data_IF_340390074696
#
_entry.id   IF_340390074696
#
_cell.length_a   1.000
_cell.length_b   1.000
_cell.length_c   1.000
_cell.angle_alpha   90.00
_cell.angle_beta   90.00
_cell.angle_gamma   90.00
#
_symmetry.space_group_name_H-M   'P 1'
#
loop_
_entity.id
_entity.type
_entity.pdbx_description
1 polymer ?
#
# COMPACT_ATOMS: atom_id res chain seq x y z
N UNK A 1 19.38 19.90 -71.52
CA UNK A 1 19.80 18.96 -70.63
C UNK A 1 18.92 19.45 -69.38
N UNK A 2 18.12 18.24 -69.30
CA UNK A 2 16.59 18.45 -68.59
C UNK A 2 17.09 18.15 -67.35
N UNK A 3 16.83 19.38 -66.36
CA UNK A 3 16.59 19.17 -64.75
C UNK A 3 15.78 18.31 -64.30
N UNK A 4 15.88 17.30 -63.22
CA UNK A 4 15.24 16.35 -62.28
C UNK A 4 14.91 17.07 -61.42
N UNK A 5 13.74 16.86 -60.84
CA UNK A 5 13.07 17.84 -59.44
C UNK A 5 13.84 16.67 -58.23
N UNK A 6 13.38 17.57 -56.84
CA UNK A 6 14.04 17.31 -55.88
C UNK A 6 12.81 16.23 -55.32
N UNK A 7 13.40 14.76 -54.47
CA UNK A 7 13.04 13.92 -53.96
C UNK A 7 11.93 14.50 -52.59
N UNK A 8 10.83 13.62 -52.50
CA UNK A 8 10.23 14.16 -51.40
C UNK A 8 10.82 13.65 -49.85
N UNK A 9 10.63 14.53 -48.87
CA UNK A 9 11.17 13.66 -47.75
C UNK A 9 10.10 13.38 -46.52
N UNK A 10 9.89 12.21 -46.38
CA UNK A 10 8.77 11.74 -45.66
C UNK A 10 8.90 12.39 -44.49
N UNK A 11 8.22 12.87 -43.81
CA UNK A 11 7.81 13.30 -42.61
C UNK A 11 7.53 12.45 -41.16
N UNK A 12 8.00 11.37 -40.58
CA UNK A 12 7.88 10.27 -39.53
C UNK A 12 7.05 11.20 -38.45
N UNK A 13 6.11 10.90 -37.92
CA UNK A 13 5.49 11.32 -36.92
C UNK A 13 6.42 10.42 -35.55
N UNK A 14 7.49 11.12 -34.84
CA UNK A 14 7.38 10.77 -33.94
C UNK A 14 6.15 9.98 -32.79
N UNK A 15 5.74 9.11 -32.24
CA UNK A 15 5.00 9.02 -31.49
C UNK A 15 6.04 8.87 -29.98
N UNK A 16 5.50 9.46 -29.10
CA UNK A 16 6.33 8.85 -27.98
C UNK A 16 5.83 7.57 -27.37
N UNK A 17 7.06 7.31 -26.78
CA UNK A 17 7.52 6.00 -26.27
C UNK A 17 7.05 6.15 -24.76
N UNK A 18 5.79 5.58 -24.59
CA UNK A 18 5.60 5.63 -23.05
C UNK A 18 6.48 4.81 -22.28
N UNK A 19 6.57 5.18 -20.47
CA UNK A 19 7.68 4.54 -19.93
C UNK A 19 7.44 2.97 -19.36
N UNK A 20 7.76 2.45 -20.44
CA UNK A 20 8.08 0.83 -20.48
C UNK A 20 9.14 0.46 -19.55
N UNK A 21 8.64 0.25 -17.68
CA UNK A 21 9.78 -0.11 -17.28
C UNK A 21 10.43 -1.64 -17.71
N UNK A 22 11.43 -1.83 -17.63
CA UNK A 22 12.48 -3.00 -17.81
C UNK A 22 12.13 -4.14 -17.33
N UNK A 23 11.60 -4.80 -17.91
CA UNK A 23 11.63 -6.69 -17.29
C UNK A 23 12.73 -7.13 -17.32
N UNK A 24 13.90 -7.03 -16.26
CA UNK A 24 14.90 -7.96 -15.90
C UNK A 24 14.73 -9.39 -16.14
N UNK A 25 15.08 -9.71 -16.72
CA UNK A 25 14.69 -11.20 -16.94
C UNK A 25 16.28 -12.32 -16.14
N UNK A 26 15.60 -12.91 -15.81
CA UNK A 26 16.70 -13.88 -15.34
C UNK A 26 17.26 -14.08 -13.38
N UNK A 27 16.50 -14.29 -12.75
CA UNK A 27 17.23 -15.48 -11.84
C UNK A 27 15.86 -16.49 -11.32
N UNK A 28 16.48 -17.41 -10.87
CA UNK A 28 15.59 -18.77 -10.10
C UNK A 28 15.17 -18.56 -8.93
N UNK A 29 14.88 -17.51 -8.94
CA UNK A 29 14.27 -16.48 -6.84
C UNK A 29 12.85 -16.00 -7.44
N UNK A 30 11.74 -16.14 -6.30
CA UNK A 30 10.85 -15.45 -6.80
C UNK A 30 10.75 -13.81 -7.26
N UNK A 31 10.14 -14.08 -8.53
CA UNK A 31 10.55 -12.54 -9.17
C UNK A 31 9.91 -11.40 -8.70
N UNK A 32 8.73 -11.58 -8.02
CA UNK A 32 8.01 -10.61 -7.10
C UNK A 32 7.79 -10.51 -5.90
N UNK A 33 8.38 -9.66 -5.41
CA UNK A 33 8.53 -9.59 -3.53
C UNK A 33 6.94 -8.97 -3.30
N UNK A 34 6.29 -9.35 -2.89
CA UNK A 34 4.90 -8.45 -2.19
C UNK A 34 4.69 -8.51 -0.83
N UNK A 35 4.55 -7.18 -0.08
CA UNK A 35 4.60 -6.68 1.19
C UNK A 35 2.94 -7.33 1.70
N UNK A 36 3.08 -7.66 2.99
CA UNK A 36 1.40 -7.66 3.83
C UNK A 36 2.04 -7.32 4.60
N UNK A 37 1.12 -5.93 4.62
CA UNK A 37 0.99 -5.07 6.42
C UNK A 37 0.20 -6.14 7.42
N UNK A 38 0.76 -6.15 8.58
CA UNK A 38 -0.14 -7.06 9.82
C UNK A 38 0.23 -6.08 11.08
N UNK A 39 -1.05 -6.16 11.86
CA UNK A 39 -0.78 -5.44 12.71
C UNK A 39 -1.73 -6.12 14.04
N UNK A 40 -1.79 -7.84 13.92
CA UNK A 40 -1.83 -8.77 14.40
C UNK A 40 -3.54 -8.61 14.84
N UNK A 41 -4.08 -8.32 13.84
CA UNK A 41 -5.84 -8.05 14.09
C UNK A 41 -6.54 -8.91 13.35
N UNK A 42 -7.29 -9.85 13.88
CA UNK A 42 -8.19 -10.20 12.78
C UNK A 42 -8.48 -9.95 11.27
N UNK A 43 -8.40 -8.17 11.04
CA UNK A 43 -8.40 -7.59 9.76
C UNK A 43 -7.19 -7.96 9.10
N UNK A 44 -6.11 -7.87 9.42
CA UNK A 44 -4.81 -8.43 9.28
C UNK A 44 -4.90 -9.38 8.74
N UNK A 45 -5.26 -10.55 9.75
CA UNK A 45 -5.22 -11.87 9.61
C UNK A 45 -6.00 -12.74 8.01
N UNK A 46 -7.45 -11.76 7.97
CA UNK A 46 -8.04 -12.02 6.92
C UNK A 46 -6.86 -11.61 5.65
N UNK A 47 -6.40 -10.48 5.41
CA UNK A 47 -6.08 -10.02 4.65
C UNK A 47 -4.89 -11.00 3.95
N UNK A 48 -4.13 -11.56 4.82
CA UNK A 48 -3.44 -12.85 3.94
C UNK A 48 -3.88 -13.80 3.59
N UNK A 49 -5.53 -14.57 4.55
CA UNK A 49 -5.96 -15.26 3.24
C UNK A 49 -6.36 -14.79 2.11
N UNK A 50 -6.80 -13.30 2.06
CA UNK A 50 -7.68 -12.80 1.28
C UNK A 50 -6.42 -12.63 -0.20
N UNK A 51 -4.99 -12.10 0.20
CA UNK A 51 -3.94 -11.99 -0.64
C UNK A 51 -3.63 -13.68 -1.02
N UNK A 52 -3.59 -14.58 -0.45
CA UNK A 52 -3.29 -15.97 -1.16
C UNK A 52 -4.17 -16.61 -1.95
N UNK A 53 -5.76 -16.20 -1.62
CA UNK A 53 -7.24 -16.19 -2.58
C UNK A 53 -6.57 -15.80 -3.76
N UNK A 54 -6.08 -14.41 -4.00
CA UNK A 54 -6.76 -13.35 -4.82
C UNK A 54 -5.68 -12.77 -5.20
N UNK A 55 -4.82 -12.46 -5.05
CA UNK A 55 -3.32 -11.83 -5.24
C UNK A 55 -2.57 -12.67 -5.70
N UNK A 56 -1.66 -13.09 -4.45
CA UNK A 56 -0.55 -13.75 -5.03
C UNK A 56 -0.76 -14.89 -6.59
N UNK A 57 0.19 -15.39 -6.77
CA UNK A 57 1.03 -16.05 -7.61
C UNK A 57 1.92 -16.97 -7.98
N UNK A 58 1.95 -17.61 -8.38
CA UNK A 58 3.38 -18.77 -8.32
C UNK A 58 4.60 -17.93 -9.03
N UNK A 59 5.67 -18.06 -8.17
CA UNK A 59 6.82 -17.09 -8.37
C UNK A 59 7.41 -16.01 -7.21
N UNK A 60 5.66 -15.51 -6.80
CA UNK A 60 5.79 -14.84 -5.59
C UNK A 60 6.15 -14.63 -4.36
N UNK A 61 6.97 -14.23 -3.69
CA UNK A 61 7.65 -14.25 -2.26
C UNK A 61 6.81 -13.12 -1.73
N UNK A 62 6.28 -13.59 -0.29
CA UNK A 62 5.87 -12.52 0.64
C UNK A 62 6.69 -12.15 1.73
N UNK A 63 6.46 -10.65 2.02
CA UNK A 63 7.34 -10.00 3.49
C UNK A 63 5.84 -9.89 4.26
N UNK A 64 5.60 -10.51 4.99
CA UNK A 64 4.74 -10.45 6.05
C UNK A 64 5.69 -8.85 7.13
N UNK A 65 5.13 -7.91 6.96
CA UNK A 65 5.68 -6.90 7.62
C UNK A 65 4.54 -6.20 8.55
N UNK A 66 5.42 -6.31 9.76
CA UNK A 66 4.54 -5.56 11.11
C UNK A 66 4.96 -4.46 11.23
N UNK A 67 5.02 -3.24 12.01
CA UNK A 67 5.44 -2.26 12.39
C UNK A 67 5.04 -2.63 14.08
N UNK A 68 6.12 -2.64 15.29
CA UNK A 68 5.67 -2.89 16.43
C UNK A 68 6.00 -1.37 16.92
N UNK A 69 4.84 -0.58 17.44
CA UNK A 69 4.96 0.75 18.15
C UNK A 69 6.20 0.89 19.57
N UNK A 70 6.75 1.75 19.35
CA UNK A 70 7.97 1.43 20.83
C UNK A 70 7.97 3.11 20.94
N UNK A 71 8.53 3.01 22.25
CA UNK A 71 8.60 4.44 22.68
C UNK A 71 10.28 5.00 22.88
N UNK A 72 10.34 4.06 22.83
CA UNK A 72 12.37 4.63 22.72
C UNK A 72 12.69 5.03 21.84
N UNK A 73 13.03 5.95 21.87
CA UNK A 73 13.87 6.74 20.20
C UNK A 73 15.58 6.60 20.72
N UNK A 74 15.91 5.59 19.76
CA UNK A 74 17.05 5.00 19.34
C UNK A 74 17.98 6.38 19.40
N UNK A 75 19.02 6.79 20.45
CA UNK A 75 19.95 8.03 20.41
C UNK A 75 19.12 9.10 21.10
N UNK A 76 18.24 9.09 22.21
CA UNK A 76 17.90 9.97 23.12
C UNK A 76 17.77 9.43 24.35
N UNK A 77 18.38 8.11 24.44
CA UNK A 77 18.42 7.60 25.30
C UNK A 77 19.58 7.71 26.52
N UNK A 78 20.47 8.18 25.98
CA UNK A 78 21.66 8.45 26.21
C UNK A 78 21.88 9.07 27.82
N UNK A 79 21.56 7.42 28.61
CA UNK A 79 21.68 7.92 30.24
C UNK A 79 20.38 7.04 30.98
N UNK A 80 19.61 6.46 30.00
CA UNK A 80 18.65 5.30 30.00
C UNK A 80 19.00 4.00 29.85
N UNK A 81 19.24 3.65 31.32
CA UNK A 81 19.04 2.00 31.32
C UNK A 81 17.82 1.19 31.72
N UNK A 82 17.59 1.12 31.01
CA UNK A 82 16.13 -0.29 31.17
C UNK A 82 16.45 -1.44 32.43
N UNK A 83 15.36 -0.54 32.94
CA UNK A 83 15.50 -2.22 34.55
C UNK A 83 15.57 -3.48 33.70
N UNK A 84 16.01 -4.84 34.49
CA UNK A 84 15.55 -5.74 34.18
C UNK A 84 14.47 -6.41 34.22
N UNK A 85 13.19 -5.79 34.99
CA UNK A 85 12.06 -5.85 35.11
C UNK A 85 11.27 -5.04 33.48
N UNK A 86 12.22 -4.07 33.02
CA UNK A 86 11.28 -3.46 31.93
C UNK A 86 12.05 -4.33 30.51
N UNK A 87 13.15 -4.97 30.96
CA UNK A 87 13.93 -5.70 29.81
C UNK A 87 12.94 -7.05 29.59
N UNK A 88 12.69 -7.66 30.76
CA UNK A 88 11.63 -8.91 30.51
C UNK A 88 10.64 -8.65 29.99
N UNK A 89 9.51 -7.31 30.39
CA UNK A 89 8.57 -7.14 29.95
C UNK A 89 8.29 -6.86 28.18
N UNK A 90 9.41 -6.59 27.74
CA UNK A 90 9.83 -5.96 26.40
C UNK A 90 9.93 -7.15 25.54
N UNK A 91 10.50 -8.21 26.08
CA UNK A 91 11.00 -9.76 25.29
C UNK A 91 9.70 -10.32 25.65
N UNK A 92 8.85 -10.19 26.51
CA UNK A 92 7.93 -10.82 26.78
C UNK A 92 7.04 -10.74 25.37
N UNK A 93 6.80 -9.55 25.47
CA UNK A 93 6.25 -8.70 24.01
C UNK A 93 6.84 -9.15 22.75
N UNK A 94 8.00 -9.16 22.77
CA UNK A 94 8.52 -9.56 21.63
C UNK A 94 8.21 -10.80 21.04
N UNK A 95 8.28 -11.97 22.11
CA UNK A 95 8.17 -13.58 22.19
C UNK A 95 6.18 -13.37 21.54
N UNK A 96 5.09 -12.55 22.44
CA UNK A 96 4.51 -12.55 22.04
C UNK A 96 3.61 -12.23 20.04
N UNK A 97 4.61 -11.12 19.93
CA UNK A 97 4.68 -10.57 18.69
C UNK A 97 5.14 -11.77 17.77
N UNK A 98 6.00 -12.39 18.08
CA UNK A 98 6.43 -13.05 16.92
C UNK A 98 5.69 -14.63 16.83
N UNK A 99 4.86 -15.13 17.93
CA UNK A 99 4.56 -16.12 17.56
C UNK A 99 2.83 -15.87 17.05
N UNK A 100 2.49 -14.79 17.08
CA UNK A 100 0.95 -13.65 16.93
C UNK A 100 1.34 -13.82 15.15
N UNK A 101 2.89 -13.33 14.81
CA UNK A 101 2.61 -13.37 13.38
C UNK A 101 3.00 -14.66 12.62
N UNK A 102 3.76 -15.36 13.43
CA UNK A 102 3.71 -16.87 13.03
C UNK A 102 2.41 -17.47 12.95
N UNK A 103 1.73 -17.25 13.62
CA UNK A 103 0.11 -17.86 13.55
C UNK A 103 -0.50 -16.98 12.15
N UNK A 104 -0.48 -16.00 12.05
CA UNK A 104 -0.60 -15.19 10.36
C UNK A 104 -0.10 -15.97 9.34
N UNK A 105 1.05 -16.55 9.27
CA UNK A 105 1.84 -16.83 8.48
C UNK A 105 1.27 -18.27 7.78
N UNK A 106 0.44 -18.82 8.89
CA UNK A 106 -0.46 -20.37 8.61
C UNK A 106 -0.93 -20.38 6.87
N UNK A 107 -2.21 -19.58 6.57
CA UNK A 107 -2.52 -19.76 5.26
C UNK A 107 -1.42 -19.60 4.37
N UNK A 108 -0.24 -18.49 4.43
CA UNK A 108 0.96 -19.15 3.59
C UNK A 108 1.75 -20.33 3.12
N UNK A 109 1.78 -20.67 4.89
CA UNK A 109 2.59 -21.86 5.06
C UNK A 109 1.63 -23.20 4.02
N UNK A 110 0.22 -23.32 4.18
CA UNK A 110 -0.84 -24.29 3.86
C UNK A 110 -0.57 -24.07 2.20
N UNK A 111 -0.45 -22.74 1.28
CA UNK A 111 -0.33 -22.17 0.23
C UNK A 111 1.21 -22.57 -0.21
N UNK A 112 1.71 -23.14 0.69
CA UNK A 112 3.26 -23.27 -0.01
C UNK A 112 4.25 -21.91 -0.71
N UNK A 113 3.45 -20.82 -0.12
CA UNK A 113 4.06 -20.04 -0.65
C UNK A 113 5.53 -18.76 0.11
N UNK A 114 6.67 -18.92 -0.32
CA UNK A 114 7.70 -18.44 0.07
C UNK A 114 7.20 -17.27 0.67
N UNK A 115 7.83 -16.95 2.36
CA UNK A 115 7.21 -15.89 3.03
C UNK A 115 8.70 -15.53 4.01
N UNK A 116 8.73 -14.50 4.34
CA UNK A 116 10.00 -13.97 5.47
C UNK A 116 8.73 -12.64 6.87
N UNK A 117 9.25 -13.06 7.94
CA UNK A 117 8.65 -12.16 8.82
C UNK A 117 9.41 -10.86 8.92
N UNK A 118 9.05 -9.88 9.04
CA UNK A 118 10.23 -8.62 9.01
C UNK A 118 8.78 -7.55 10.00
N UNK A 119 9.74 -7.75 11.28
CA UNK A 119 8.84 -6.82 12.51
C UNK A 119 9.94 -5.99 12.56
N UNK A 120 9.86 -4.73 12.53
CA UNK A 120 10.64 -3.43 13.08
C UNK A 120 9.60 -2.76 14.06
N UNK A 121 10.41 -1.91 14.90
CA UNK A 121 10.48 -1.33 15.90
C UNK A 121 9.94 -0.13 15.20
N UNK A 122 9.06 1.14 15.30
CA UNK A 122 9.06 2.26 15.26
C UNK A 122 8.19 2.99 16.13
N UNK A 123 8.23 4.57 15.81
CA UNK A 123 7.06 5.66 16.54
C UNK A 123 5.79 5.67 15.77
N UNK A 124 6.54 5.78 14.79
CA UNK A 124 5.32 6.42 13.40
C UNK A 124 5.04 5.03 12.39
N UNK A 125 4.20 4.39 12.60
CA UNK A 125 3.92 3.08 11.63
C UNK A 125 3.30 3.20 10.32
N UNK A 126 2.46 4.06 9.70
CA UNK A 126 2.51 4.70 9.09
C UNK A 126 3.65 5.18 7.86
N UNK A 127 4.30 6.00 8.22
CA UNK A 127 5.69 6.57 7.91
C UNK A 127 6.20 5.08 7.19
N UNK A 128 7.03 4.14 8.53
CA UNK A 128 7.55 3.22 8.55
C UNK A 128 7.31 2.30 7.59
N UNK A 129 6.05 1.72 7.79
CA UNK A 129 5.58 0.87 6.89
C UNK A 129 6.24 1.28 4.89
N UNK A 130 5.65 2.32 4.72
CA UNK A 130 6.40 3.22 3.47
C UNK A 130 7.59 2.61 3.38
N UNK A 131 8.25 3.35 4.11
CA UNK A 131 9.78 3.32 4.22
C UNK A 131 10.54 1.87 3.89
N UNK A 132 9.49 0.65 4.78
CA UNK A 132 10.47 -0.53 5.17
C UNK A 132 10.18 -1.06 3.32
N UNK A 133 9.08 -0.69 2.85
CA UNK A 133 8.55 -0.99 1.60
C UNK A 133 8.93 -0.72 0.53
N UNK A 134 9.70 0.58 0.30
CA UNK A 134 11.10 1.22 -0.52
C UNK A 134 12.13 0.36 0.05
N UNK A 135 12.83 0.31 1.18
CA UNK A 135 14.08 0.00 1.08
C UNK A 135 14.37 -1.63 0.74
N UNK A 136 13.03 -2.26 1.31
CA UNK A 136 13.16 -3.76 0.69
C UNK A 136 12.56 -3.91 -1.12
N UNK A 137 12.20 -2.99 -1.60
CA UNK A 137 12.09 -3.42 -3.28
C UNK A 137 10.78 -3.85 -3.33
N UNK A 138 9.81 -3.59 -2.38
CA UNK A 138 8.82 -4.28 -2.55
C UNK A 138 7.87 -3.71 -4.09
N UNK A 139 6.79 -4.80 -4.90
CA UNK A 139 6.35 -4.40 -5.98
C UNK A 139 5.07 -4.41 -5.74
N UNK A 140 4.14 -4.25 -4.39
CA UNK A 140 2.89 -4.55 -3.82
C UNK A 140 2.72 -4.66 -2.41
N UNK A 141 2.24 -3.51 -1.75
CA UNK A 141 1.34 -3.87 -0.46
C UNK A 141 -0.07 -4.18 0.08
N UNK A 142 -0.16 -5.05 0.19
CA UNK A 142 -1.74 -5.24 1.24
C UNK A 142 -1.99 -5.35 2.44
N UNK A 143 -2.71 -4.75 2.52
CA UNK A 143 -3.28 -4.33 4.15
C UNK A 143 -4.47 -4.55 4.27
N UNK A 144 -5.16 -4.81 5.72
CA UNK A 144 -6.44 -4.22 6.34
C UNK A 144 -6.85 -3.14 5.74
N UNK A 145 -8.28 -2.59 5.58
CA UNK A 145 -8.64 -1.32 5.51
C UNK A 145 -8.76 -0.79 7.18
N UNK A 146 -8.51 -1.27 8.20
CA UNK A 146 -8.92 -0.51 9.56
C UNK A 146 -8.06 -1.96 10.02
N UNK A 147 -7.32 -1.23 11.19
CA UNK A 147 -6.54 -2.23 12.32
C UNK A 147 -6.54 -2.29 13.62
N UNK A 148 -5.70 -2.71 14.53
CA UNK A 148 -6.11 -3.03 15.97
C UNK A 148 -6.73 -1.65 16.55
N UNK A 149 -7.78 -1.84 17.40
CA UNK A 149 -8.88 -0.69 18.19
C UNK A 149 -9.89 -0.17 17.26
N UNK A 150 -9.93 -0.54 15.98
CA UNK A 150 -10.92 0.10 15.31
C UNK A 150 -12.31 -0.67 14.97
N UNK A 151 -12.76 -2.05 16.06
CA UNK A 151 -13.69 -2.86 16.02
C UNK A 151 -14.91 -2.13 17.58
N UNK A 152 -13.86 -1.12 18.41
CA UNK A 152 -14.39 -0.61 19.46
C UNK A 152 -15.00 0.23 19.63
N UNK A 153 -15.61 0.98 18.68
CA UNK A 153 -16.50 2.03 19.04
C UNK A 153 -17.60 1.70 17.86
N UNK A 154 -18.94 1.31 18.71
CA UNK A 154 -20.06 0.66 18.52
C UNK A 154 -21.26 2.25 17.79
N UNK A 155 -20.52 2.70 17.00
CA UNK A 155 -21.09 4.04 16.31
C UNK A 155 -20.38 4.02 14.91
N UNK A 156 -21.50 3.47 13.97
CA UNK A 156 -21.43 3.59 12.38
C UNK A 156 -20.11 4.92 11.94
N UNK A 157 -19.19 3.78 12.27
CA UNK A 157 -18.14 4.04 11.59
C UNK A 157 -18.23 3.55 9.68
N UNK A 158 -19.38 5.24 9.43
CA UNK A 158 -19.60 5.22 7.65
C UNK A 158 -18.79 3.83 6.81
N UNK A 159 -19.16 2.83 6.01
CA UNK A 159 -19.48 2.20 4.96
C UNK A 159 -18.18 2.84 4.03
N UNK A 160 -16.92 2.62 3.96
CA UNK A 160 -16.29 3.17 3.23
C UNK A 160 -15.21 4.02 3.68
N UNK A 161 -14.57 4.87 5.14
CA UNK A 161 -13.59 5.31 5.80
C UNK A 161 -12.71 4.23 5.63
N UNK A 162 -11.02 4.62 5.26
CA UNK A 162 -9.96 3.74 6.01
C UNK A 162 -9.64 4.16 7.46
N UNK A 163 -8.70 3.31 7.56
CA UNK A 163 -8.28 3.69 8.89
C UNK A 163 -6.74 4.79 8.62
N UNK A 164 -6.34 4.97 10.05
CA UNK A 164 -5.42 6.46 9.39
C UNK A 164 -3.68 5.71 8.66
N UNK A 165 -3.68 4.22 8.84
CA UNK A 165 -2.72 3.91 8.34
C UNK A 165 -2.82 3.48 7.07
N UNK A 166 -3.79 2.86 6.84
CA UNK A 166 -3.99 2.11 5.25
C UNK A 166 -3.95 3.61 4.33
N UNK A 167 -5.41 4.64 5.37
CA UNK A 167 -5.14 6.06 4.12
C UNK A 167 -3.74 6.58 3.95
N UNK A 168 -3.06 6.77 4.75
CA UNK A 168 -1.71 6.87 4.46
C UNK A 168 -1.01 6.57 3.78
N UNK A 169 -0.97 5.24 3.79
CA UNK A 169 -0.16 4.54 2.90
C UNK A 169 -0.58 4.38 1.20
N UNK A 170 -1.99 4.38 1.01
CA UNK A 170 -3.02 4.73 -0.08
C UNK A 170 -1.79 5.91 -0.93
N UNK A 171 -1.42 6.88 -0.21
CA UNK A 171 -1.22 8.18 -0.63
C UNK A 171 0.19 8.70 -0.90
N UNK A 172 0.82 7.74 0.53
CA UNK A 172 2.45 7.91 0.31
C UNK A 172 3.28 6.79 -0.18
N UNK A 173 2.58 5.49 -0.09
CA UNK A 173 3.35 4.15 -0.46
C UNK A 173 4.17 4.25 -1.97
N UNK A 174 5.60 3.89 -2.34
CA UNK A 174 6.29 3.89 -3.51
C UNK A 174 5.57 3.17 -4.42
N UNK A 175 4.84 1.81 -3.96
CA UNK A 175 4.26 0.82 -5.06
C UNK A 175 2.57 0.91 -4.66
N UNK A 176 2.21 -0.15 -5.68
CA UNK A 176 0.58 0.03 -5.28
C UNK A 176 0.23 -0.84 -4.26
N UNK A 177 -1.22 0.18 -3.69
CA UNK A 177 -1.56 -0.57 -2.14
C UNK A 177 -2.92 -0.86 -2.46
N UNK A 178 -3.23 -2.70 -2.06
CA UNK A 178 -3.99 -3.06 -2.15
C UNK A 178 -4.96 -3.05 -0.41
N UNK A 179 -6.28 -2.28 -0.28
CA UNK A 179 -6.69 -2.09 1.54
C UNK A 179 -7.79 -3.54 0.74
N UNK A 180 -7.87 -4.74 1.52
CA UNK A 180 -8.24 -5.41 1.71
C UNK A 180 -9.76 -5.28 2.65
N UNK A 181 -10.74 -5.35 2.83
CA UNK A 181 -12.17 -5.52 3.78
C UNK A 181 -12.44 -6.46 4.64
N UNK A 182 -12.65 -6.21 5.30
CA UNK A 182 -13.09 -7.23 6.58
C UNK A 182 -14.18 -7.65 6.52
N UNK A 183 -14.94 -8.64 5.97
CA UNK A 183 -16.57 -8.73 6.21
C UNK A 183 -17.19 -8.53 7.39
N UNK A 184 -18.05 -7.63 7.88
CA UNK A 184 -18.54 -7.13 8.96
C UNK A 184 -20.22 -8.56 8.80
N UNK A 185 -20.06 -9.03 9.83
CA UNK A 185 -21.42 -9.83 10.38
C UNK A 185 -22.41 -8.79 10.61
N UNK A 186 -23.02 -8.62 9.49
CA UNK A 186 -23.95 -7.64 9.45
C UNK A 186 -25.08 -8.75 9.80
N UNK A 187 -25.47 -8.39 11.42
CA UNK A 187 -26.80 -9.00 12.09
C UNK A 187 -28.02 -9.60 10.69
N UNK A 188 -28.37 -10.26 10.20
CA UNK A 188 -29.87 -10.35 9.61
C UNK A 188 -29.61 -10.52 7.89
N UNK A 189 -29.80 -11.58 7.19
CA UNK A 189 -30.80 -11.39 6.34
C UNK A 189 -29.10 -12.04 4.91
N UNK A 190 -29.21 -13.27 4.55
CA UNK A 190 -28.40 -13.74 3.33
C UNK A 190 -28.53 -13.32 2.03
N UNK A 191 -27.76 -12.87 1.69
CA UNK A 191 -28.01 -12.58 -0.24
C UNK A 191 -26.48 -13.21 -1.01
N UNK A 192 -26.99 -13.77 -1.73
CA UNK A 192 -26.16 -14.57 -2.92
C UNK A 192 -24.96 -13.27 -3.35
N UNK A 193 -24.18 -14.60 -4.09
CA UNK A 193 -22.81 -14.02 -4.68
C UNK A 193 -23.50 -13.58 -6.38
N UNK A 194 -23.32 -12.43 -6.25
CA UNK A 194 -23.46 -11.40 -7.17
C UNK A 194 -22.05 -11.23 -7.96
N UNK A 195 -21.85 -11.80 -8.95
CA UNK A 195 -21.02 -11.98 -9.87
C UNK A 195 -20.63 -10.17 -10.38
N UNK A 196 -19.08 -9.90 -10.24
CA UNK A 196 -18.85 -8.23 -10.08
C UNK A 196 -19.21 -7.90 -12.07
N UNK A 197 -19.90 -6.82 -12.06
CA UNK A 197 -20.36 -6.61 -13.86
C UNK A 197 -19.50 -5.42 -13.88
N UNK A 198 -18.67 -5.33 -14.72
CA UNK A 198 -17.66 -4.08 -14.93
C UNK A 198 -18.74 -2.72 -15.24
N UNK A 199 -18.34 -2.02 -14.54
CA UNK A 199 -18.97 -0.45 -13.84
C UNK A 199 -18.21 0.42 -15.17
N UNK A 200 -18.77 1.27 -16.22
CA UNK A 200 -18.41 2.56 -16.86
C UNK A 200 -17.97 3.48 -15.89
N UNK A 201 -17.52 3.99 -15.97
CA UNK A 201 -16.59 5.13 -15.08
C UNK A 201 -17.30 6.44 -15.54
N UNK A 202 -18.05 7.22 -14.85
CA UNK A 202 -19.00 8.45 -15.29
C UNK A 202 -17.62 9.63 -15.84
N UNK A 203 -17.37 10.42 -16.48
CA UNK A 203 -16.74 11.35 -16.86
C UNK A 203 -16.56 11.88 -15.93
N UNK A 204 -15.58 13.10 -15.67
CA UNK A 204 -15.18 13.83 -14.63
C UNK A 204 -15.53 15.19 -15.23
N UNK A 205 -16.35 16.10 -14.62
CA UNK A 205 -16.45 17.48 -15.15
C UNK A 205 -15.22 18.17 -15.12
N UNK A 206 -15.16 18.76 -16.31
CA UNK A 206 -14.07 19.82 -16.11
C UNK A 206 -14.49 21.30 -15.38
N UNK A 207 -14.06 21.48 -14.38
CA UNK A 207 -13.96 23.09 -13.75
C UNK A 207 -13.42 24.25 -14.48
N UNK A 208 -14.31 24.96 -15.57
CA UNK A 208 -14.04 25.97 -15.94
C UNK A 208 -13.07 27.32 -15.55
N UNK A 209 -11.99 27.37 -15.95
CA UNK A 209 -11.12 28.12 -14.88
C UNK A 209 -11.49 29.64 -15.21
N UNK A 210 -12.40 30.69 -14.97
CA UNK A 210 -12.64 31.85 -15.36
C UNK A 210 -11.24 32.59 -15.07
N UNK A 211 -10.84 33.36 -16.02
CA UNK A 211 -9.49 34.20 -16.06
C UNK A 211 -9.71 35.53 -16.56
N UNK A 212 -10.33 36.37 -14.87
CA UNK A 212 -10.46 37.65 -15.27
C UNK A 212 -9.18 38.94 -15.47
N UNK A 213 -9.38 39.18 -16.92
CA UNK A 213 -8.49 40.25 -17.09
C UNK A 213 -8.65 41.20 -16.85
N UNK A 214 -7.57 42.26 -15.97
CA UNK A 214 -7.41 43.32 -15.98
C UNK A 214 -7.55 44.55 -17.09
N UNK A 215 -8.31 45.11 -17.04
CA UNK A 215 -8.37 45.78 -17.99
C UNK A 215 -7.54 47.38 -17.63
N UNK A 216 -6.26 47.89 -17.92
CA UNK A 216 -5.73 49.14 -17.58
C UNK A 216 -6.61 50.13 -18.91
N UNK A 217 -7.13 50.92 -18.36
CA UNK A 217 -7.57 52.06 -19.08
C UNK A 217 -6.74 53.35 -18.52
N UNK A 218 -6.01 54.08 -19.13
CA UNK A 218 -5.12 55.27 -18.94
C UNK A 218 -6.64 56.09 -18.74
N UNK A 219 -6.12 57.20 -17.83
CA UNK A 219 -6.56 58.87 -18.30
C UNK A 219 -6.04 59.23 -18.46
N UNK A 220 -5.83 60.22 -19.65
CA UNK A 220 -5.17 61.38 -20.28
C UNK A 220 -6.08 62.45 -20.08
N UNK A 221 -5.52 63.62 -19.89
CA UNK A 221 -6.28 65.13 -19.55
C UNK A 221 -6.43 65.73 -20.88
N UNK A 222 -7.42 66.64 -20.79
CA UNK A 222 -7.33 68.14 -21.60
C UNK A 222 -8.15 69.05 -20.61
#
# INVERSE_FOLDING_TARGET
MSAQPPKSIHNSQLKPVSPRFPLSATSSAAHRHVAIAVDLSDESAYAVKWAVKNYLRPGDAVILLHVRPTSVLYGADWGFSPTNQQLKIEQDYDNLTNTKATQLALPLVEANVPYKIHIVKDRDMKERLCLEVERLGLSAMIMGSRGFGATSSGFIISKGKLGSVSDYCVHHCICPVVVVRYPQEDGDGGVEKKAVVEAELPPVPEEEVEYHDADDELTKGD
#
